data_IF_061431925024
#
_entry.id   IF_061431925024
#
_cell.length_a   1.000
_cell.length_b   1.000
_cell.length_c   1.000
_cell.angle_alpha   90.00
_cell.angle_beta   90.00
_cell.angle_gamma   90.00
#
_symmetry.space_group_name_H-M   'P 1'
#
loop_
_entity.id
_entity.type
_entity.pdbx_description
1 polymer ?
#
# COMPACT_ATOMS: atom_id res chain seq x y z
N UNK A 1 -17.00 13.06 -5.65
CA UNK A 1 -15.44 12.27 -5.88
C UNK A 1 -14.68 12.78 -5.37
N UNK A 2 -13.38 12.52 -4.52
CA UNK A 2 -12.04 13.23 -4.40
C UNK A 2 -11.11 12.67 -5.36
N UNK A 3 -10.63 13.81 -6.07
CA UNK A 3 -9.33 13.55 -6.95
C UNK A 3 -8.21 12.57 -6.37
N UNK A 4 -7.45 12.39 -7.28
CA UNK A 4 -6.42 11.37 -6.18
C UNK A 4 -5.19 12.51 -6.24
N UNK A 5 -5.48 13.69 -6.72
CA UNK A 5 -4.31 14.63 -6.83
C UNK A 5 -4.52 15.48 -5.09
N UNK A 6 -5.67 15.59 -4.85
CA UNK A 6 -6.24 15.91 -4.13
C UNK A 6 -5.90 15.26 -2.68
N UNK A 7 -6.09 14.13 -2.93
CA UNK A 7 -5.61 13.04 -1.73
C UNK A 7 -3.97 12.57 -1.63
N UNK A 8 -3.47 12.84 -2.90
CA UNK A 8 -2.22 13.40 -2.78
C UNK A 8 -1.59 13.95 -2.22
N UNK A 9 -1.81 15.49 -1.91
CA UNK A 9 -1.11 16.39 -1.39
C UNK A 9 -1.62 16.56 0.16
N UNK A 10 -3.03 16.07 0.53
CA UNK A 10 -3.08 15.52 1.64
C UNK A 10 -1.97 14.38 2.35
N UNK A 11 -1.40 13.47 1.92
CA UNK A 11 -0.24 12.58 1.96
C UNK A 11 0.86 13.36 2.14
N UNK A 12 1.29 13.87 0.94
CA UNK A 12 2.57 14.75 0.84
C UNK A 12 2.57 15.82 2.01
N UNK A 13 1.59 15.58 2.92
CA UNK A 13 2.09 16.84 4.14
C UNK A 13 2.77 15.86 5.29
N UNK A 14 2.10 14.65 5.18
CA UNK A 14 2.82 13.51 6.19
C UNK A 14 4.46 13.45 6.10
N UNK A 15 4.38 13.34 4.64
CA UNK A 15 5.61 12.96 4.38
C UNK A 15 6.83 14.70 4.24
N UNK A 16 6.20 15.73 4.14
CA UNK A 16 7.31 16.85 4.12
C UNK A 16 6.94 17.53 5.28
N UNK A 17 5.87 17.75 6.32
CA UNK A 17 5.97 18.27 7.62
C UNK A 17 6.40 16.97 8.64
N UNK A 18 7.56 16.14 8.47
CA UNK A 18 7.63 15.60 9.47
C UNK A 18 6.77 14.57 10.19
N UNK A 19 6.47 13.81 9.60
CA UNK A 19 4.92 13.09 10.07
C UNK A 19 3.69 13.89 10.31
N UNK A 20 3.41 15.03 10.14
CA UNK A 20 1.98 15.64 10.15
C UNK A 20 0.80 14.30 10.04
N UNK A 21 0.24 14.30 11.14
CA UNK A 21 -1.08 13.19 11.47
C UNK A 21 -2.12 13.27 10.00
N UNK A 22 -1.94 13.25 8.73
CA UNK A 22 -2.54 13.34 7.83
C UNK A 22 -2.88 12.37 6.83
N UNK A 23 -2.75 11.03 7.35
CA UNK A 23 -2.99 9.96 6.43
C UNK A 23 -4.55 9.54 6.66
N UNK A 24 -5.27 9.79 8.21
CA UNK A 24 -6.48 9.35 8.14
C UNK A 24 -7.75 10.41 7.48
N UNK A 25 -7.37 11.19 6.94
CA UNK A 25 -7.93 12.23 5.94
C UNK A 25 -8.04 11.69 4.64
N UNK A 26 -6.34 10.80 4.21
CA UNK A 26 -6.09 10.83 3.45
C UNK A 26 -7.05 9.18 3.19
N UNK A 27 -7.35 8.29 3.97
CA UNK A 27 -7.97 7.24 4.14
C UNK A 27 -9.80 7.13 4.16
N UNK A 28 -10.00 8.18 4.18
CA UNK A 28 -11.40 8.60 4.27
C UNK A 28 -11.79 9.02 2.81
N UNK A 29 -11.19 10.07 1.99
CA UNK A 29 -11.09 10.17 0.86
C UNK A 29 -10.75 9.31 0.13
N UNK A 30 -9.76 7.84 0.04
CA UNK A 30 -9.75 6.74 -0.77
C UNK A 30 -11.31 6.17 -0.37
N UNK A 31 -11.33 5.94 0.50
CA UNK A 31 -12.93 4.82 1.28
C UNK A 31 -13.85 5.20 0.37
N UNK A 32 -14.37 6.50 0.39
CA UNK A 32 -15.05 7.60 -0.53
C UNK A 32 -14.92 7.18 -1.93
N UNK A 33 -13.49 7.28 -2.65
CA UNK A 33 -13.22 6.53 -3.86
C UNK A 33 -13.81 5.24 -3.97
N UNK A 34 -13.40 4.56 -3.41
CA UNK A 34 -13.39 3.18 -3.65
C UNK A 34 -15.05 2.91 -3.52
N UNK A 35 -15.60 3.36 -2.42
CA UNK A 35 -17.56 3.26 -2.64
C UNK A 35 -18.21 3.68 -3.39
N UNK A 36 -17.45 4.88 -3.95
CA UNK A 36 -18.01 5.49 -5.16
C UNK A 36 -17.82 4.81 -6.51
N UNK A 37 -17.62 3.45 -6.72
CA UNK A 37 -16.67 2.22 -7.74
C UNK A 37 -15.53 2.82 -8.10
N UNK A 38 -14.54 4.06 -7.82
CA UNK A 38 -13.40 4.24 -8.52
C UNK A 38 -12.64 3.07 -7.71
N UNK A 39 -12.62 1.69 -8.01
CA UNK A 39 -11.80 0.68 -7.89
C UNK A 39 -10.61 0.43 -9.19
N UNK A 40 -9.92 2.01 -9.02
CA UNK A 40 -8.61 1.77 -10.10
C UNK A 40 -7.57 1.30 -9.75
N UNK A 41 -6.45 0.82 -9.91
CA UNK A 41 -4.81 0.46 -9.32
C UNK A 41 -4.86 1.43 -8.41
N UNK A 42 -4.76 2.15 -8.96
CA UNK A 42 -3.51 3.28 -7.82
C UNK A 42 -4.59 3.94 -6.31
N UNK A 43 -6.44 3.65 -6.53
CA UNK A 43 -6.91 3.64 -5.56
C UNK A 43 -6.85 2.30 -4.41
N UNK A 44 -6.94 1.16 -5.13
CA UNK A 44 -6.66 -0.10 -4.72
C UNK A 44 -5.11 -0.19 -3.41
N UNK A 45 -3.99 0.26 -4.85
CA UNK A 45 -2.49 0.11 -3.92
C UNK A 45 -2.51 1.02 -2.87
N UNK A 46 -2.91 2.09 -2.45
CA UNK A 46 -3.25 3.58 -1.98
C UNK A 46 -3.87 3.08 -0.47
N UNK A 47 -5.20 2.15 -0.67
CA UNK A 47 -5.80 1.85 0.16
C UNK A 47 -5.49 0.70 0.94
N UNK A 48 -4.76 -0.20 0.45
CA UNK A 48 -3.84 -1.52 1.13
C UNK A 48 -2.67 -1.17 1.55
N UNK A 49 -2.00 0.04 1.19
CA UNK A 49 -0.90 0.61 1.81
C UNK A 49 -1.41 1.31 3.19
N UNK A 50 -2.72 2.09 3.29
CA UNK A 50 -2.78 2.69 4.66
C UNK A 50 -3.18 2.09 5.41
N UNK A 51 -4.55 1.15 5.18
CA UNK A 51 -4.59 0.09 5.83
C UNK A 51 -3.23 -1.00 6.48
N UNK A 52 -2.77 -1.72 5.52
CA UNK A 52 -1.27 -1.84 6.37
C UNK A 52 -0.42 -1.44 7.42
N UNK A 53 -0.67 0.34 7.04
CA UNK A 53 0.41 1.41 7.73
C UNK A 53 0.09 1.33 9.33
N UNK A 54 -1.32 1.33 9.49
CA UNK A 54 -2.34 1.06 10.53
C UNK A 54 -1.49 0.81 11.37
N UNK A 55 -1.26 -0.65 10.79
CA UNK A 55 -1.11 -1.78 12.12
C UNK A 55 0.52 -1.58 12.11
N UNK A 56 1.04 -0.80 11.30
CA UNK A 56 2.75 -1.23 11.53
C UNK A 56 3.18 0.22 11.92
N UNK A 57 2.55 1.44 11.88
CA UNK A 57 2.89 2.59 13.06
C UNK A 57 1.80 2.89 13.90
N UNK A 58 2.62 3.81 14.66
CA UNK A 58 1.45 4.32 15.84
C UNK A 58 0.90 5.77 15.02
N UNK A 59 -0.76 5.75 15.62
CA UNK A 59 -1.76 6.36 14.96
C UNK A 59 -1.02 7.80 15.59
N UNK A 60 -0.03 8.03 16.30
CA UNK A 60 0.04 9.68 16.59
C UNK A 60 0.84 10.11 15.68
N UNK A 61 1.42 9.70 14.69
CA UNK A 61 2.30 9.95 13.80
C UNK A 61 1.49 10.15 12.15
N UNK A 62 0.33 9.10 12.05
CA UNK A 62 -0.20 8.96 11.05
C UNK A 62 -1.05 9.76 11.07
N UNK A 63 -1.92 9.68 12.16
CA UNK A 63 -3.16 9.94 12.19
C UNK A 63 -4.47 8.96 11.77
N UNK A 64 -3.98 7.49 11.43
CA UNK A 64 -4.85 6.41 11.26
C UNK A 64 -5.61 5.94 12.10
N UNK A 65 -6.55 5.77 11.94
CA UNK A 65 -7.70 4.83 13.01
C UNK A 65 -6.51 3.88 14.12
N UNK A 66 -7.06 3.81 15.28
CA UNK A 66 -6.50 2.88 16.25
C UNK A 66 -7.57 1.72 16.05
N UNK A 67 -9.01 2.08 16.35
CA UNK A 67 -10.27 1.20 16.40
C UNK A 67 -10.26 0.54 15.70
N UNK A 68 -10.54 0.95 14.07
CA UNK A 68 -11.10 0.85 12.96
C UNK A 68 -10.06 -0.94 12.47
N UNK A 69 -11.01 -2.16 12.42
CA UNK A 69 -10.33 -2.90 11.47
C UNK A 69 -9.97 -2.54 10.00
N UNK A 70 -9.02 -2.15 9.70
CA UNK A 70 -9.02 -2.44 8.41
C UNK A 70 -8.86 -3.66 7.42
N UNK A 71 -8.62 -4.43 8.36
CA UNK A 71 -7.95 -6.10 7.24
C UNK A 71 -9.43 -6.04 5.75
N UNK A 72 -10.55 -6.13 6.00
CA UNK A 72 -10.95 -6.22 5.36
C UNK A 72 -11.38 -5.36 4.10
N UNK A 73 -10.59 -3.90 4.16
CA UNK A 73 -9.81 -3.19 3.07
C UNK A 73 -8.59 -3.31 2.56
N UNK A 74 -7.62 -4.17 3.30
CA UNK A 74 -6.66 -4.55 2.13
C UNK A 74 -7.25 -5.73 2.00
N UNK A 75 -7.45 -6.90 2.29
CA UNK A 75 -8.17 -8.09 1.43
C UNK A 75 -9.01 -7.58 0.18
N UNK A 76 -9.87 -6.89 -0.09
CA UNK A 76 -10.49 -6.40 -1.12
C UNK A 76 -9.61 -5.43 -2.15
N UNK A 77 -8.63 -4.83 -1.16
CA UNK A 77 -8.19 -4.30 -2.24
C UNK A 77 -6.86 -5.31 -3.12
N UNK A 78 -6.72 -5.91 -2.47
CA UNK A 78 -5.40 -7.00 -2.44
C UNK A 78 -6.23 -7.76 -3.76
N UNK A 79 -7.58 -8.32 -3.72
CA UNK A 79 -8.29 -9.55 -4.76
C UNK A 79 -8.84 -8.68 -6.07
N UNK A 80 -8.95 -7.09 -5.60
CA UNK A 80 -8.96 -6.48 -6.98
C UNK A 80 -8.09 -6.00 -7.93
N UNK A 81 -6.96 -6.76 -7.41
CA UNK A 81 -5.64 -6.48 -7.99
C UNK A 81 -5.11 -7.67 -8.39
N UNK A 82 -6.13 -9.29 -8.27
CA UNK A 82 -5.98 -10.11 -8.74
C UNK A 82 -5.24 -11.04 -7.81
N UNK A 83 -5.13 -10.48 -6.51
CA UNK A 83 -5.25 -11.33 -5.05
C UNK A 83 -3.50 -11.80 -5.37
N UNK A 84 -3.44 -13.19 -5.17
CA UNK A 84 -2.45 -14.28 -5.50
C UNK A 84 -1.94 -14.61 -6.57
N UNK A 85 -2.83 -14.30 -7.68
CA UNK A 85 -2.73 -14.70 -9.47
C UNK A 85 -2.56 -12.86 -10.09
N UNK A 86 -1.93 -12.19 -9.45
CA UNK A 86 -1.88 -11.15 -9.56
C UNK A 86 -0.39 -11.27 -10.43
N UNK A 87 -0.39 -10.36 -11.77
CA UNK A 87 0.56 -10.56 -13.03
C UNK A 87 1.52 -9.03 -12.86
N UNK A 88 0.59 -7.87 -12.02
CA UNK A 88 1.33 -6.64 -12.11
C UNK A 88 2.54 -6.55 -11.25
N UNK A 89 3.62 -6.40 -11.74
CA UNK A 89 4.90 -6.42 -10.95
C UNK A 89 5.02 -5.49 -9.95
N UNK A 90 3.95 -4.29 -9.98
CA UNK A 90 3.90 -3.42 -8.59
C UNK A 90 3.25 -3.94 -7.43
N UNK A 91 2.28 -4.37 -8.42
CA UNK A 91 1.23 -5.16 -7.06
C UNK A 91 1.82 -5.94 -6.37
N UNK A 92 2.36 -7.42 -7.16
CA UNK A 92 3.30 -8.26 -6.60
C UNK A 92 4.71 -7.59 -5.44
N UNK A 93 5.24 -6.80 -6.08
CA UNK A 93 6.56 -6.16 -5.55
C UNK A 93 5.73 -5.88 -3.62
N UNK A 94 4.87 -4.63 -4.23
CA UNK A 94 4.11 -3.80 -3.39
C UNK A 94 3.21 -4.90 -2.41
N UNK A 95 2.36 -5.95 -2.62
CA UNK A 95 1.58 -6.62 -1.14
C UNK A 95 3.18 -7.68 -1.21
N UNK A 96 3.49 -8.16 -1.84
CA UNK A 96 4.78 -8.86 -1.08
C UNK A 96 5.60 -8.32 -0.46
N UNK A 97 6.10 -7.48 -0.76
CA UNK A 97 6.74 -6.33 0.47
C UNK A 97 6.05 -6.35 1.42
N UNK A 98 4.85 -5.50 1.79
CA UNK A 98 3.81 -5.59 2.62
C UNK A 98 3.58 -7.06 3.82
N UNK A 99 3.46 -8.28 3.14
CA UNK A 99 3.42 -9.32 3.54
C UNK A 99 4.56 -9.76 4.13
N UNK A 100 5.78 -9.55 3.40
CA UNK A 100 7.15 -9.60 4.42
C UNK A 100 7.46 -9.56 5.67
N UNK A 101 7.29 -7.73 5.69
CA UNK A 101 7.55 -7.26 6.64
C UNK A 101 6.37 -7.19 7.33
N UNK A 102 5.08 -7.40 7.72
CA UNK A 102 3.90 -7.72 8.60
C UNK A 102 2.66 -8.39 8.17
N UNK A 103 2.49 -9.82 8.69
CA UNK A 103 1.13 -9.75 8.48
C UNK A 103 -0.08 -9.61 9.37
N UNK A 104 -0.01 -8.61 10.59
CA UNK A 104 -0.80 -7.98 11.10
C UNK A 104 -2.58 -7.00 10.77
N UNK A 105 -2.49 -6.41 9.45
CA UNK A 105 -3.21 -6.14 8.74
C UNK A 105 -4.38 -7.58 8.13
N UNK A 106 -3.62 -8.62 8.03
CA UNK A 106 -4.43 -9.59 7.13
C UNK A 106 -5.33 -10.29 7.63
N UNK A 107 -6.13 -10.46 9.00
CA UNK A 107 -6.30 -11.28 9.67
C UNK A 107 -5.81 -12.88 10.00
N UNK A 108 -6.45 -14.11 9.44
CA UNK A 108 -5.87 -15.12 9.74
C UNK A 108 -4.07 -15.22 8.95
N UNK A 109 -3.11 -15.02 9.78
CA UNK A 109 -1.82 -14.65 9.31
C UNK A 109 -1.55 -16.43 8.76
N UNK A 110 -2.26 -17.19 8.99
CA UNK A 110 -1.67 -18.53 8.86
C UNK A 110 -0.76 -18.58 7.00
N UNK A 111 -1.66 -18.27 6.02
CA UNK A 111 -0.95 -18.69 5.07
C UNK A 111 -0.76 -17.24 4.14
N UNK A 112 -0.90 -15.91 4.67
CA UNK A 112 -0.23 -14.81 3.99
C UNK A 112 1.67 -14.96 3.95
N UNK A 113 2.04 -15.75 4.61
CA UNK A 113 3.50 -15.97 4.51
C UNK A 113 4.27 -16.64 3.04
N UNK A 114 3.24 -17.32 2.61
CA UNK A 114 3.12 -18.32 1.32
C UNK A 114 3.06 -17.86 0.48
N UNK A 115 1.59 -16.63 0.76
CA UNK A 115 1.20 -15.25 -0.61
C UNK A 115 2.87 -14.64 -0.50
N UNK A 116 3.27 -14.26 0.24
CA UNK A 116 4.18 -13.14 0.13
C UNK A 116 5.46 -13.46 -0.65
N UNK A 117 5.77 -14.67 0.08
CA UNK A 117 6.79 -15.85 -1.03
C UNK A 117 6.44 -15.36 -2.75
N UNK A 118 5.24 -15.75 -2.78
CA UNK A 118 4.55 -16.02 -4.49
C UNK A 118 4.87 -15.19 -5.31
N UNK A 119 4.02 -13.84 -4.40
CA UNK A 119 4.52 -12.78 -4.96
C UNK A 119 5.77 -12.04 -5.52
N UNK A 120 7.01 -12.05 -4.43
CA UNK A 120 8.05 -11.84 -4.56
C UNK A 120 8.79 -12.97 -5.59
N UNK A 121 8.51 -13.94 -6.09
CA UNK A 121 8.94 -14.83 -6.58
C UNK A 121 8.73 -14.62 -8.09
N UNK A 122 6.98 -14.15 -7.89
CA UNK A 122 6.64 -13.86 -9.51
C UNK A 122 7.15 -12.32 -9.77
N UNK A 123 7.71 -11.24 -9.04
CA UNK A 123 7.88 -10.37 -9.22
C UNK A 123 9.27 -10.21 -9.57
N UNK A 124 9.73 -10.82 -9.27
CA UNK A 124 11.39 -11.35 -9.70
C UNK A 124 11.74 -12.52 -10.97
N UNK A 125 10.53 -12.57 -11.17
CA UNK A 125 10.04 -12.96 -12.66
C UNK A 125 9.45 -12.08 -13.87
N UNK A 126 9.12 -11.41 -13.24
CA UNK A 126 8.46 -10.41 -14.17
C UNK A 126 9.51 -9.25 -14.26
N UNK A 127 10.17 -8.56 -13.60
CA UNK A 127 11.06 -8.12 -13.32
C UNK A 127 12.38 -7.91 -12.46
N UNK A 128 13.12 -8.59 -13.11
CA UNK A 128 14.51 -9.17 -12.70
C UNK A 128 15.46 -8.18 -12.56
N UNK A 129 15.36 -6.93 -13.02
CA UNK A 129 16.27 -5.92 -12.40
C UNK A 129 16.11 -4.48 -11.43
N UNK A 130 14.59 -5.13 -11.19
CA UNK A 130 13.56 -4.39 -10.20
C UNK A 130 12.60 -3.30 -10.90
N UNK A 131 11.86 -2.74 -9.67
CA UNK A 131 10.81 -1.54 -9.96
C UNK A 131 12.09 -0.36 -10.19
N UNK A 132 12.26 0.58 -11.28
CA UNK A 132 12.59 2.14 -11.36
C UNK A 132 11.93 2.65 -10.18
N UNK A 133 12.70 3.79 -9.56
CA UNK A 133 11.99 4.34 -8.45
C UNK A 133 11.17 5.12 -8.69
N UNK A 134 11.12 5.91 -10.25
CA UNK A 134 10.50 7.02 -10.72
C UNK A 134 9.10 6.40 -10.79
N UNK A 135 8.65 5.26 -11.10
CA UNK A 135 7.41 4.70 -10.94
C UNK A 135 6.42 5.03 -10.04
N UNK A 136 7.56 5.34 -8.55
CA UNK A 136 6.60 5.61 -7.68
C UNK A 136 6.72 7.31 -7.00
N UNK A 137 7.25 8.09 -7.80
CA UNK A 137 7.16 9.64 -7.68
C UNK A 137 5.96 10.07 -8.18
N UNK A 138 5.93 11.29 -7.03
CA UNK A 138 4.63 12.30 -6.88
C UNK A 138 3.38 10.89 -6.32
N UNK A 139 3.52 9.91 -5.83
CA UNK A 139 2.51 9.30 -5.48
C UNK A 139 2.01 9.47 -4.09
N UNK A 140 2.14 10.64 -3.22
CA UNK A 140 2.22 10.77 -2.03
C UNK A 140 3.39 9.69 -0.89
N UNK A 141 2.22 9.31 0.34
CA UNK A 141 2.47 8.71 1.00
C UNK A 141 3.41 7.14 0.77
N UNK A 142 2.24 6.48 -0.19
CA UNK A 142 2.45 5.40 -0.66
C UNK A 142 3.69 5.87 -1.54
N UNK A 143 4.04 6.60 -2.42
CA UNK A 143 4.82 6.77 -3.08
C UNK A 143 6.64 6.79 -2.25
N UNK A 144 6.72 7.59 -1.35
CA UNK A 144 7.60 7.90 -0.84
C UNK A 144 7.80 6.41 0.04
N UNK A 145 7.05 5.84 0.36
CA UNK A 145 7.36 4.11 1.29
C UNK A 145 7.76 3.30 0.01
N UNK A 146 7.29 3.27 -0.40
CA UNK A 146 7.61 1.79 -1.70
C UNK A 146 9.02 2.49 -2.82
N UNK A 147 8.67 3.95 -3.21
CA UNK A 147 10.24 4.20 -3.38
C UNK A 147 11.45 4.51 -2.11
N UNK A 148 10.91 4.60 -1.19
CA UNK A 148 12.31 4.30 -0.54
C UNK A 148 13.01 2.11 -0.27
N UNK A 149 11.57 1.75 -0.35
CA UNK A 149 12.13 0.25 0.02
C UNK A 149 12.01 -0.32 -1.02
N UNK A 150 12.39 0.23 -2.55
CA UNK A 150 12.52 -0.11 -3.87
C UNK A 150 14.33 -0.20 -3.77
N UNK A 151 14.66 0.90 -3.55
CA UNK A 151 16.30 1.37 -3.28
C UNK A 151 16.74 0.30 -2.23
N UNK A 152 16.36 0.10 -1.29
CA UNK A 152 16.95 -0.98 0.17
C UNK A 152 17.28 -2.27 -0.31
N UNK A 153 16.74 -2.65 -1.10
CA UNK A 153 16.34 -4.57 -1.58
C UNK A 153 17.10 -4.44 -3.41
N UNK A 154 18.52 -4.03 -2.97
CA UNK A 154 18.50 -4.21 -4.65
C UNK A 154 18.80 -5.91 -5.12
N UNK A 155 17.92 -5.77 -6.18
CA UNK A 155 17.60 -7.11 -6.91
C UNK A 155 19.14 -8.00 -6.48
N UNK A 156 19.34 -9.22 -6.13
CA UNK A 156 20.25 -9.90 -5.88
C UNK A 156 19.65 -11.29 -7.15
#
# INVERSE_FOLDING_TARGET
MPSLQSITEIEVRYVELKHSPSLGEALILLRMRWREGKKDRETALRLAFLAWYSYTEPAFLTGLPLDEDLSGIFVESFNSLGGEQSTDAEVCFVFGTMIEISTLCMGDNSHWPAIGKKLMSRFSAICPQGLPQEIFSQRGAYGAYFGHISHIRPHS
#
